data_IF_587312231657
#
_entry.id   IF_587312231657
#
_cell.length_a   1.000
_cell.length_b   1.000
_cell.length_c   1.000
_cell.angle_alpha   90.00
_cell.angle_beta   90.00
_cell.angle_gamma   90.00
#
_symmetry.space_group_name_H-M   'P 1'
#
loop_
_entity.id
_entity.type
_entity.pdbx_description
1 polymer ?
#
# COMPACT_ATOMS: atom_id res chain seq x y z
N UNK A 1 10.59 3.30 2.32
CA UNK A 1 10.58 3.41 0.64
C UNK A 1 9.49 3.67 0.07
N UNK A 2 8.45 4.12 0.48
CA UNK A 2 7.52 4.60 -0.43
C UNK A 2 7.33 5.95 -0.76
N UNK A 3 8.04 6.76 -0.01
CA UNK A 3 8.30 8.31 -0.02
C UNK A 3 9.55 8.75 -1.30
N UNK A 4 10.39 7.89 -1.35
CA UNK A 4 11.53 7.71 -2.38
C UNK A 4 10.72 7.58 -3.77
N UNK A 5 9.29 6.06 -4.05
CA UNK A 5 8.80 6.14 -4.96
C UNK A 5 8.36 7.09 -5.34
N UNK A 6 7.55 8.01 -4.41
CA UNK A 6 6.90 8.94 -4.52
C UNK A 6 7.71 10.05 -5.05
N UNK A 7 8.97 10.63 -4.84
CA UNK A 7 9.87 11.30 -5.52
C UNK A 7 10.33 10.84 -6.61
N UNK A 8 10.39 9.90 -7.16
CA UNK A 8 10.73 9.19 -7.95
C UNK A 8 9.95 9.14 -9.35
N UNK A 9 8.00 9.76 -9.14
CA UNK A 9 6.90 10.10 -9.89
C UNK A 9 6.06 8.60 -10.01
N UNK A 10 6.41 7.67 -9.29
CA UNK A 10 5.63 6.22 -9.27
C UNK A 10 4.64 6.52 -8.26
N UNK A 11 3.65 5.48 -8.62
CA UNK A 11 2.51 5.09 -7.99
C UNK A 11 3.06 4.50 -6.64
N UNK A 12 2.87 4.55 -5.37
CA UNK A 12 2.89 3.55 -4.18
C UNK A 12 1.77 3.73 -3.72
N UNK A 13 1.34 2.03 -3.78
CA UNK A 13 0.62 2.00 -2.82
C UNK A 13 1.24 1.06 -1.44
N UNK A 14 0.81 1.51 0.10
CA UNK A 14 1.03 0.97 1.06
C UNK A 14 0.33 0.21 1.45
N UNK A 15 0.97 -0.99 2.36
CA UNK A 15 -0.08 -1.93 3.24
C UNK A 15 0.53 -1.74 4.14
N UNK A 16 -0.43 -1.66 5.36
CA UNK A 16 -0.34 -1.33 7.17
C UNK A 16 -1.85 -2.25 7.43
N UNK A 17 -1.58 -2.25 9.11
CA UNK A 17 -2.22 -3.13 10.08
C UNK A 17 -2.97 -1.81 10.74
N UNK A 18 -4.55 -1.80 10.19
CA UNK A 18 -5.36 -0.80 11.04
C UNK A 18 -5.20 0.62 10.16
N UNK A 19 -6.59 1.50 10.85
CA UNK A 19 -7.16 2.46 9.56
C UNK A 19 -6.31 3.76 10.28
N UNK A 20 -5.62 3.71 11.23
CA UNK A 20 -5.45 5.13 11.51
C UNK A 20 -3.65 4.78 10.99
N UNK A 21 -3.07 3.74 10.63
CA UNK A 21 -1.73 3.58 10.00
C UNK A 21 -2.13 3.68 8.44
N UNK A 22 -2.75 3.50 7.76
CA UNK A 22 -3.50 3.79 6.45
C UNK A 22 -3.88 5.19 6.27
N UNK A 23 -4.63 5.71 7.20
CA UNK A 23 -4.77 7.21 7.08
C UNK A 23 -3.01 7.90 6.90
N UNK A 24 -2.60 7.63 8.08
CA UNK A 24 -1.43 8.45 8.09
C UNK A 24 -0.44 8.31 7.11
N UNK A 25 -0.35 7.12 6.45
CA UNK A 25 0.28 6.76 5.33
C UNK A 25 0.16 7.16 3.86
N UNK A 26 -1.41 7.63 3.93
CA UNK A 26 -1.95 9.13 2.54
C UNK A 26 -1.65 10.39 2.88
N UNK A 27 -2.13 10.56 4.05
CA UNK A 27 -2.23 12.21 4.27
C UNK A 27 -0.73 12.51 4.89
N UNK A 28 0.09 11.99 5.43
CA UNK A 28 1.00 12.24 6.05
C UNK A 28 2.32 12.14 5.27
N UNK A 29 2.25 11.04 4.85
CA UNK A 29 3.56 10.53 4.01
C UNK A 29 3.55 10.56 2.41
N UNK A 30 2.14 11.33 1.84
CA UNK A 30 2.14 10.89 0.59
C UNK A 30 1.94 9.77 -0.34
N UNK A 31 1.33 8.49 0.15
CA UNK A 31 0.85 7.38 -1.04
C UNK A 31 -0.09 7.86 -1.29
N UNK A 32 -0.51 6.80 -2.54
CA UNK A 32 -1.46 7.32 -3.50
C UNK A 32 -2.87 6.57 -3.13
N UNK A 33 -2.43 5.80 -2.25
CA UNK A 33 -3.32 4.62 -1.45
C UNK A 33 -2.62 3.42 -0.32
N UNK A 34 -3.37 3.34 0.81
CA UNK A 34 -2.65 2.32 1.63
C UNK A 34 -3.96 1.38 2.17
N UNK A 35 -3.75 0.33 2.54
CA UNK A 35 -4.94 -0.97 2.37
C UNK A 35 -4.55 -1.58 3.62
N UNK A 36 -5.31 -1.76 4.47
CA UNK A 36 -5.77 -2.57 6.04
C UNK A 36 -5.29 -4.09 5.53
N UNK A 37 -4.07 -4.59 5.78
CA UNK A 37 -3.87 -5.89 5.82
C UNK A 37 -4.57 -7.05 6.59
N UNK A 38 -5.60 -6.44 7.70
CA UNK A 38 -6.66 -7.07 8.43
C UNK A 38 -7.68 -6.76 8.23
N UNK A 39 -8.45 -6.44 6.99
CA UNK A 39 -9.43 -6.20 6.33
C UNK A 39 -10.24 -7.27 6.12
N UNK A 40 -10.82 -8.34 5.96
CA UNK A 40 -11.17 -9.33 5.40
C UNK A 40 -11.39 -9.70 3.69
N UNK A 41 -11.60 -8.15 3.05
CA UNK A 41 -11.68 -8.39 1.74
C UNK A 41 -10.31 -7.30 0.93
N UNK A 42 -9.32 -7.59 2.44
CA UNK A 42 -8.09 -7.13 1.58
C UNK A 42 -7.48 -7.52 0.61
N UNK A 43 -7.66 -9.05 0.05
CA UNK A 43 -7.17 -8.92 -1.87
C UNK A 43 -8.02 -8.21 -2.87
N UNK A 44 -9.10 -7.80 -2.48
CA UNK A 44 -10.30 -7.30 -3.29
C UNK A 44 -9.63 -5.76 -3.32
N UNK A 45 -9.31 -5.37 -1.92
CA UNK A 45 -8.97 -3.62 -1.72
C UNK A 45 -7.76 -3.50 -2.21
N UNK A 46 -6.55 -4.63 -2.21
CA UNK A 46 -5.63 -4.58 -2.81
C UNK A 46 -5.93 -4.77 -4.52
N UNK A 47 -6.74 -5.31 -5.05
CA UNK A 47 -6.54 -5.43 -6.78
C UNK A 47 -7.09 -4.00 -7.39
N UNK A 48 -7.99 -3.27 -6.36
CA UNK A 48 -8.53 -1.98 -6.56
C UNK A 48 -7.77 -1.07 -6.28
N UNK A 49 -6.41 -1.27 -5.64
CA UNK A 49 -5.39 0.13 -5.70
C UNK A 49 -4.35 -0.19 -6.56
N UNK A 50 -4.61 -1.29 -6.92
CA UNK A 50 -3.21 -1.69 -8.31
C UNK A 50 -3.63 -2.43 -9.50
N UNK A 51 -4.90 -1.55 -10.04
CA UNK A 51 -5.48 -1.75 -11.60
C UNK A 51 -4.94 -2.10 -12.60
N UNK A 52 -3.43 -1.63 -12.29
CA UNK A 52 -2.56 -1.84 -14.02
C UNK A 52 -1.66 -3.05 -13.42
N UNK A 53 -1.68 -3.86 -12.17
CA UNK A 53 -0.63 -4.65 -11.67
C UNK A 53 0.22 -3.69 -10.81
N UNK A 54 1.03 -4.57 -10.17
CA UNK A 54 2.64 -4.48 -9.56
C UNK A 54 3.74 -4.67 -10.13
N UNK A 55 4.45 -3.34 -10.48
CA UNK A 55 5.65 -3.24 -11.08
C UNK A 55 6.76 -3.08 -9.94
N UNK A 56 6.66 -3.13 -9.07
CA UNK A 56 7.76 -3.35 -7.84
C UNK A 56 7.08 -3.59 -6.48
N UNK A 57 7.42 -4.96 -5.90
CA UNK A 57 7.02 -5.28 -5.26
C UNK A 57 8.01 -5.03 -4.14
N UNK A 58 8.19 -3.91 -3.04
CA UNK A 58 9.14 -3.99 -1.78
C UNK A 58 8.95 -4.26 -0.99
N UNK A 59 8.96 -6.02 -0.35
CA UNK A 59 8.82 -6.88 0.94
C UNK A 59 9.71 -6.09 1.81
N UNK A 60 9.01 -6.42 3.14
CA UNK A 60 9.63 -5.62 4.24
C UNK A 60 9.05 -7.12 5.93
N UNK A 61 7.85 -8.45 5.02
CA UNK A 61 7.04 -8.78 6.21
C UNK A 61 7.15 -10.30 5.50
N UNK A 62 6.97 -10.52 4.21
CA UNK A 62 6.55 -12.08 4.08
C UNK A 62 5.93 -12.58 4.47
N UNK A 63 5.07 -14.01 4.37
CA UNK A 63 4.02 -14.51 4.68
C UNK A 63 3.15 -14.02 3.98
N UNK A 64 1.52 -14.57 4.41
CA UNK A 64 0.55 -14.01 3.93
C UNK A 64 0.30 -12.67 4.09
N UNK A 65 0.22 -11.94 2.71
CA UNK A 65 -0.26 -10.63 2.71
C UNK A 65 -1.15 -10.59 0.80
N UNK A 66 -1.37 -11.84 0.93
CA UNK A 66 -2.11 -11.88 -0.22
C UNK A 66 -3.00 -13.40 -0.06
#
# INVERSE_FOLDING_TARGET
VGQVAKIKGLRAVGVAGGAEKCKYVVEELGFDACIDHKAPDFAEQLAKACPNGIDIYYENVGGHVF
#
